data_IF_827989945673
#
_entry.id   IF_827989945673
#
_cell.length_a   1.000
_cell.length_b   1.000
_cell.length_c   1.000
_cell.angle_alpha   90.00
_cell.angle_beta   90.00
_cell.angle_gamma   90.00
#
_symmetry.space_group_name_H-M   'P 1'
#
loop_
_entity.id
_entity.type
_entity.pdbx_description
1 polymer ?
#
# COMPACT_ATOMS: atom_id res chain seq x y z
N UNK A 1 -23.10 -33.53 2.55
CA UNK A 1 -21.90 -33.33 2.70
C UNK A 1 -20.90 -33.16 1.74
N UNK A 2 -20.53 -32.15 1.02
CA UNK A 2 -19.51 -31.21 1.73
C UNK A 2 -20.04 -30.13 2.18
N UNK A 3 -19.34 -29.50 2.91
CA UNK A 3 -19.27 -28.38 4.02
C UNK A 3 -18.17 -27.42 3.30
N UNK A 4 -18.95 -26.23 2.47
CA UNK A 4 -18.00 -25.45 1.57
C UNK A 4 -18.24 -23.98 2.52
N UNK A 5 -17.64 -23.67 3.40
CA UNK A 5 -17.70 -22.48 3.80
C UNK A 5 -17.21 -21.49 2.40
N UNK A 6 -17.76 -20.95 1.87
CA UNK A 6 -17.62 -19.73 0.71
C UNK A 6 -17.80 -18.41 1.45
N UNK A 7 -16.72 -18.12 2.21
CA UNK A 7 -16.18 -16.71 2.63
C UNK A 7 -16.16 -15.87 1.50
N UNK A 8 -17.19 -15.88 0.51
CA UNK A 8 -17.15 -15.29 -0.88
C UNK A 8 -15.76 -13.69 -0.22
N UNK A 9 -15.12 -13.35 -0.85
CA UNK A 9 -14.26 -13.17 -1.30
C UNK A 9 -13.78 -11.63 -0.52
N UNK A 10 -12.85 -12.25 0.22
CA UNK A 10 -11.76 -10.35 0.38
C UNK A 10 -11.17 -9.87 -0.62
N UNK A 11 -11.55 -9.39 -1.53
CA UNK A 11 -11.06 -8.90 -2.59
C UNK A 11 -10.16 -7.80 -1.69
N UNK A 12 -8.39 -7.84 -1.30
CA UNK A 12 -7.63 -7.35 -1.06
C UNK A 12 -8.02 -5.76 -1.51
N UNK A 13 -8.78 -4.78 -0.66
CA UNK A 13 -9.11 -3.12 -0.80
C UNK A 13 -9.08 -2.64 -0.01
N UNK A 14 -8.41 -3.12 1.51
CA UNK A 14 -8.24 -2.42 2.43
C UNK A 14 -7.40 -1.37 3.07
N UNK A 15 -6.63 -1.42 1.98
CA UNK A 15 -5.64 -0.48 1.66
C UNK A 15 -5.86 1.02 0.39
N UNK A 16 -6.54 0.98 -0.23
CA UNK A 16 -7.26 2.27 -1.08
C UNK A 16 -6.75 3.73 -0.46
N UNK A 17 -7.16 3.88 0.60
CA UNK A 17 -7.23 5.22 1.14
C UNK A 17 -5.81 5.86 1.11
N UNK A 18 -4.94 5.29 0.84
CA UNK A 18 -3.22 6.38 1.04
C UNK A 18 -3.35 6.60 -0.66
N UNK A 19 -3.47 5.70 -1.85
CA UNK A 19 -3.84 5.91 -2.88
C UNK A 19 -2.66 4.96 -3.61
N UNK A 20 -1.88 5.63 -4.60
CA UNK A 20 -0.33 4.65 -4.89
C UNK A 20 0.24 4.31 -4.27
N UNK A 21 0.42 5.14 -2.85
CA UNK A 21 1.95 4.99 -1.58
C UNK A 21 0.86 3.88 -1.06
N UNK A 22 -0.20 3.52 -1.22
CA UNK A 22 -0.61 2.48 -0.07
C UNK A 22 0.19 1.11 -1.05
N UNK A 23 0.65 0.60 -2.07
CA UNK A 23 1.28 -0.34 -3.16
C UNK A 23 2.47 -0.30 -3.10
N UNK A 24 3.24 1.05 -2.37
CA UNK A 24 4.60 1.24 -2.80
C UNK A 24 5.23 0.22 -1.50
N UNK A 25 6.54 0.24 -2.50
CA UNK A 25 7.88 -0.79 -2.18
C UNK A 25 8.44 0.40 -0.57
N UNK A 26 8.20 1.58 -0.72
CA UNK A 26 8.73 2.48 -0.23
C UNK A 26 7.79 3.23 1.02
N UNK A 27 6.49 3.00 0.85
CA UNK A 27 5.66 3.66 1.89
C UNK A 27 5.34 2.75 2.89
N UNK A 28 5.43 3.47 4.11
CA UNK A 28 5.70 2.87 5.56
C UNK A 28 4.18 3.21 6.51
N UNK A 29 3.47 2.47 6.64
CA UNK A 29 1.96 3.10 7.29
C UNK A 29 2.29 3.01 9.11
N UNK A 30 2.66 4.19 10.03
CA UNK A 30 2.89 4.25 11.14
C UNK A 30 1.84 4.48 11.80
N UNK A 31 1.52 3.40 12.68
CA UNK A 31 0.12 3.78 13.81
C UNK A 31 0.39 4.87 14.77
N UNK A 32 0.05 5.44 15.42
CA UNK A 32 0.31 6.59 16.65
C UNK A 32 -0.33 5.90 18.04
N UNK A 33 -0.29 6.14 18.95
CA UNK A 33 -0.17 5.47 19.98
C UNK A 33 -2.22 6.05 20.42
N UNK A 34 -2.23 7.50 19.49
CA UNK A 34 -3.25 8.30 19.60
C UNK A 34 -4.38 7.53 18.58
N UNK A 35 -4.40 6.70 17.78
CA UNK A 35 -4.95 6.14 16.44
C UNK A 35 -5.09 6.35 15.14
N UNK A 36 -4.05 7.68 15.27
CA UNK A 36 -3.75 8.03 13.74
C UNK A 36 -3.16 7.19 12.57
N UNK A 37 -3.42 7.24 11.85
CA UNK A 37 -2.20 6.25 11.00
C UNK A 37 -1.32 7.50 9.65
N UNK A 38 -0.38 7.16 9.72
CA UNK A 38 0.50 8.28 8.95
C UNK A 38 0.86 7.31 7.74
N UNK A 39 1.17 7.88 6.79
CA UNK A 39 1.90 7.56 5.71
C UNK A 39 3.36 8.35 5.58
N UNK A 40 4.72 7.40 5.79
CA UNK A 40 5.84 7.71 5.54
C UNK A 40 6.31 7.22 4.11
N UNK A 41 6.81 7.83 3.64
CA UNK A 41 7.53 7.77 2.51
C UNK A 41 9.16 7.86 3.06
N UNK A 42 9.80 6.66 2.64
CA UNK A 42 11.36 6.56 2.74
C UNK A 42 11.97 6.79 2.06
N UNK A 43 11.87 7.03 0.42
CA UNK A 43 12.38 8.01 -0.68
C UNK A 43 12.28 9.28 -0.60
N UNK A 44 12.21 9.97 0.57
CA UNK A 44 12.26 11.00 0.75
C UNK A 44 13.41 11.10 1.53
N UNK A 45 13.83 9.82 2.09
CA UNK A 45 15.67 9.99 2.91
C UNK A 45 16.77 10.04 1.82
N UNK A 46 16.47 9.28 0.25
CA UNK A 46 16.90 9.11 -0.72
C UNK A 46 17.27 10.48 -1.72
N UNK A 47 15.95 11.22 -2.25
CA UNK A 47 15.66 11.90 -3.07
C UNK A 47 14.89 13.03 -1.93
N UNK A 48 15.26 14.36 -1.68
CA UNK A 48 14.50 15.39 -0.99
C UNK A 48 13.23 16.06 -1.66
N UNK A 49 13.49 15.46 -3.76
CA UNK A 49 12.06 16.08 -4.35
C UNK A 49 10.42 15.46 -3.56
N UNK A 50 10.84 14.46 -2.79
CA UNK A 50 9.66 13.57 -2.11
C UNK A 50 9.42 14.25 -0.80
N UNK A 51 8.05 14.54 -0.46
CA UNK A 51 7.57 14.70 0.70
C UNK A 51 7.81 13.42 1.82
N UNK A 52 8.22 13.62 3.07
CA UNK A 52 8.51 12.48 4.11
C UNK A 52 6.65 12.05 4.20
N UNK A 53 6.01 12.99 4.35
CA UNK A 53 4.48 12.63 4.55
C UNK A 53 3.80 13.58 3.32
N UNK A 54 3.74 12.38 2.35
CA UNK A 54 2.84 13.16 1.34
C UNK A 54 1.40 12.91 1.62
N UNK A 55 0.57 14.25 1.13
CA UNK A 55 -0.62 14.52 1.46
C UNK A 55 -1.63 13.28 0.64
N UNK A 56 -2.45 12.65 1.32
CA UNK A 56 -3.45 11.56 1.05
C UNK A 56 -4.59 11.88 0.44
N UNK A 57 -5.46 11.88 -0.61
CA UNK A 57 -4.53 10.95 -1.60
C UNK A 57 -3.82 10.67 -2.54
N UNK A 58 -2.56 9.83 -2.61
CA UNK A 58 -1.54 10.29 -4.15
C UNK A 58 -1.81 9.55 -4.55
N UNK A 59 -2.14 10.30 -5.66
CA UNK A 59 -2.90 10.13 -7.26
C UNK A 59 -1.51 9.84 -8.34
N UNK A 60 -0.56 10.39 -8.02
CA UNK A 60 0.95 10.30 -8.96
C UNK A 60 2.01 10.72 -7.96
N UNK A 61 2.67 9.50 -8.31
CA UNK A 61 3.99 9.31 -7.29
C UNK A 61 5.00 8.74 -8.65
N UNK A 62 6.41 9.74 -8.92
CA UNK A 62 7.00 9.62 -10.01
C UNK A 62 8.05 8.40 -9.32
N UNK A 63 8.00 8.22 -7.93
CA UNK A 63 9.08 7.27 -7.46
C UNK A 63 8.23 5.70 -7.25
N UNK A 64 7.25 6.11 -7.54
CA UNK A 64 6.26 4.36 -7.33
C UNK A 64 6.77 3.16 -7.52
N UNK A 65 7.51 2.26 -7.00
CA UNK A 65 7.79 0.94 -7.05
C UNK A 65 7.03 -0.03 -6.58
N UNK A 66 6.05 -1.02 -7.70
CA UNK A 66 5.59 -2.04 -6.94
C UNK A 66 6.33 -2.83 -6.49
N UNK A 67 5.77 -3.44 -4.87
CA UNK A 67 5.98 -5.08 -4.56
C UNK A 67 5.91 -6.14 -5.85
N UNK A 68 7.11 -6.61 -6.01
CA UNK A 68 7.66 -8.00 -7.02
C UNK A 68 6.55 -8.84 -7.01
N UNK A 69 5.29 -8.99 -6.56
CA UNK A 69 4.52 -10.24 -5.42
C UNK A 69 3.06 -9.76 -6.22
N UNK A 70 2.76 -9.39 -7.26
CA UNK A 70 1.53 -9.37 -7.85
C UNK A 70 1.38 -9.87 -8.82
N UNK A 71 2.77 -10.60 -9.05
CA UNK A 71 2.80 -11.81 -10.70
C UNK A 71 2.19 -13.10 -9.78
N UNK A 72 0.74 -12.95 -10.26
CA UNK A 72 -0.30 -14.02 -10.04
C UNK A 72 -0.42 -14.44 -11.51
N UNK A 73 0.83 -15.06 -12.10
CA UNK A 73 0.51 -15.61 -12.69
C UNK A 73 0.13 -17.33 -12.26
N UNK A 74 -1.44 -18.08 -12.64
CA UNK A 74 -0.99 -19.30 -11.39
C UNK A 74 -0.77 -20.81 -12.70
N UNK A 75 -0.26 -19.94 -13.37
CA UNK A 75 -0.01 -21.59 -14.35
C UNK A 75 1.54 -21.46 -14.64
N UNK A 76 2.15 -22.49 -13.39
CA UNK A 76 3.66 -23.14 -14.05
C UNK A 76 3.48 -24.74 -13.38
#
# INVERSE_FOLDING_TARGET
MPRVTATERDIGAHSTSAGLCSRCRFARAIKSARGSTFLLCERSRTDPSFARYPALPVTRCAGFERPAGDDHDPNL
#
